data_IF_526862538511
#
_entry.id   IF_526862538511
#
_cell.length_a   1.000
_cell.length_b   1.000
_cell.length_c   1.000
_cell.angle_alpha   90.00
_cell.angle_beta   90.00
_cell.angle_gamma   90.00
#
_symmetry.space_group_name_H-M   'P 1'
#
loop_
_entity.id
_entity.type
_entity.pdbx_description
1 polymer ?
#
# COMPACT_ATOMS: atom_id res chain seq x y z
N UNK A 1 -4.83 -1.03 18.87
CA UNK A 1 -3.39 -0.57 19.11
C UNK A 1 -2.73 -1.26 18.33
N UNK A 2 -1.21 -0.10 17.44
CA UNK A 2 -0.91 -0.21 16.38
C UNK A 2 -0.58 -1.87 16.50
N UNK A 3 -0.40 -2.39 15.23
CA UNK A 3 -0.34 -4.11 14.38
C UNK A 3 -1.16 -5.22 15.32
N UNK A 4 -2.64 -4.68 15.74
CA UNK A 4 -3.42 -5.27 15.85
C UNK A 4 -4.01 -6.02 14.77
N UNK A 5 -4.05 -7.28 14.73
CA UNK A 5 -3.92 -8.30 13.13
C UNK A 5 -5.69 -8.44 13.12
N UNK A 6 -5.40 -7.91 11.78
CA UNK A 6 -7.07 -7.75 11.28
C UNK A 6 -7.47 -9.27 10.42
N UNK A 7 -8.25 -9.87 11.28
CA UNK A 7 -9.18 -11.05 10.53
C UNK A 7 -9.48 -11.14 9.10
N UNK A 8 -9.82 -10.13 8.65
CA UNK A 8 -9.73 -9.79 7.02
C UNK A 8 -8.96 -8.56 6.65
N UNK A 9 -8.38 -8.00 5.56
CA UNK A 9 -7.45 -6.94 5.39
C UNK A 9 -9.08 -6.13 4.89
N UNK A 10 -8.89 -5.06 5.51
CA UNK A 10 -9.35 -3.53 5.08
C UNK A 10 -9.35 -2.89 3.95
N UNK A 11 -10.24 -2.76 3.17
CA UNK A 11 -10.12 -1.64 2.19
C UNK A 11 -10.66 -0.21 2.47
N UNK A 12 -9.72 0.83 2.05
CA UNK A 12 -9.88 2.61 2.01
C UNK A 12 -9.74 2.81 0.89
N UNK A 13 -10.77 3.99 0.83
CA UNK A 13 -10.55 4.78 -0.48
C UNK A 13 -10.17 6.45 -0.04
N UNK A 14 -9.33 6.79 -0.64
CA UNK A 14 -8.84 8.59 -0.53
C UNK A 14 -9.03 9.39 -2.01
N UNK A 15 -9.77 9.81 -1.52
CA UNK A 15 -9.72 11.48 -2.77
C UNK A 15 -8.48 12.15 -2.70
N UNK A 16 -7.66 11.30 -3.77
CA UNK A 16 -6.45 12.41 -3.84
C UNK A 16 -6.62 13.73 -4.42
N UNK A 17 -6.28 14.52 -3.35
CA UNK A 17 -6.49 15.94 -3.70
C UNK A 17 -5.51 16.96 -2.88
N UNK A 18 -4.73 16.97 -2.68
CA UNK A 18 -3.62 17.66 -1.64
C UNK A 18 -4.22 19.00 -0.88
N UNK A 19 -5.02 19.87 -1.70
CA UNK A 19 -5.76 20.56 -1.54
C UNK A 19 -6.38 20.59 0.01
N UNK A 20 -7.17 19.82 -0.13
CA UNK A 20 -7.89 18.30 0.98
C UNK A 20 -6.97 17.70 2.00
N UNK A 21 -6.08 17.52 1.80
CA UNK A 21 -4.95 17.00 3.00
C UNK A 21 -5.80 15.18 2.56
N UNK A 22 -5.67 14.56 1.19
CA UNK A 22 -6.35 13.55 0.63
C UNK A 22 -7.21 12.98 1.55
N UNK A 23 -8.71 13.41 1.35
CA UNK A 23 -9.59 13.37 2.59
C UNK A 23 -9.83 11.35 2.12
N UNK A 24 -10.31 10.89 3.76
CA UNK A 24 -10.90 9.65 3.30
C UNK A 24 -12.64 9.58 2.80
N UNK A 25 -12.41 8.83 1.35
CA UNK A 25 -13.90 8.66 0.84
C UNK A 25 -14.49 7.28 1.19
N UNK A 26 -16.05 7.11 0.99
CA UNK A 26 -16.91 6.01 1.04
C UNK A 26 -17.32 5.62 -0.55
N UNK A 27 -17.87 4.56 -1.07
CA UNK A 27 -18.22 4.43 -2.07
C UNK A 27 -19.31 5.83 -2.97
N UNK A 28 -20.32 5.96 -2.15
CA UNK A 28 -21.12 7.54 -2.64
C UNK A 28 -20.38 8.65 -2.65
N UNK A 29 -19.52 8.95 -2.01
CA UNK A 29 -18.96 9.81 -2.57
C UNK A 29 -18.01 9.96 -4.07
N UNK A 30 -17.44 8.32 -4.06
CA UNK A 30 -17.14 8.12 -5.29
C UNK A 30 -17.43 8.29 -6.27
N UNK A 31 -18.82 7.67 -6.52
CA UNK A 31 -20.06 7.86 -7.42
C UNK A 31 -20.94 9.06 -7.38
N UNK A 32 -20.55 10.31 -6.45
CA UNK A 32 -21.55 11.47 -6.77
C UNK A 32 -20.05 12.42 -7.32
N UNK A 33 -19.08 12.03 -6.90
CA UNK A 33 -17.55 12.64 -7.71
C UNK A 33 -17.36 12.22 -9.05
N UNK A 34 -18.35 10.77 -9.63
CA UNK A 34 -18.00 10.47 -10.74
C UNK A 34 -16.27 10.16 -11.06
N UNK A 35 -15.74 9.40 -10.29
CA UNK A 35 -14.32 9.08 -10.36
C UNK A 35 -14.10 8.16 -10.76
N UNK A 36 -15.04 6.88 -10.52
CA UNK A 36 -14.95 5.23 -10.72
C UNK A 36 -16.48 5.00 -11.08
N UNK A 37 -16.75 4.04 -11.76
CA UNK A 37 -18.40 3.22 -12.08
C UNK A 37 -18.06 2.73 -10.78
N UNK A 38 -19.49 1.96 -10.42
CA UNK A 38 -19.43 0.85 -9.87
C UNK A 38 -18.88 -0.20 -10.30
N UNK A 39 -18.89 -0.76 -11.18
CA UNK A 39 -17.94 -1.61 -12.12
C UNK A 39 -16.38 -1.50 -11.59
N UNK A 40 -15.92 -0.63 -11.95
CA UNK A 40 -15.12 -0.78 -11.85
C UNK A 40 -14.38 -0.29 -10.03
N UNK A 41 -15.07 0.36 -9.11
CA UNK A 41 -15.14 0.12 -7.85
C UNK A 41 -14.97 -1.51 -7.33
N UNK A 42 -15.63 -2.71 -7.92
CA UNK A 42 -15.42 -4.19 -7.68
C UNK A 42 -13.85 -4.28 -7.89
N UNK A 43 -13.86 -3.70 -9.78
CA UNK A 43 -12.72 -4.71 -10.11
C UNK A 43 -11.24 -3.95 -9.41
N UNK A 44 -11.55 -2.86 -8.98
CA UNK A 44 -10.13 -2.19 -7.91
C UNK A 44 -9.98 -2.66 -6.64
N UNK A 45 -11.05 -2.96 -6.39
CA UNK A 45 -11.20 -3.98 -4.67
C UNK A 45 -10.72 -5.18 -5.10
N UNK A 46 -10.78 -6.23 -6.40
CA UNK A 46 -10.57 -7.58 -6.51
C UNK A 46 -8.83 -7.32 -6.67
N UNK A 47 -8.78 -6.24 -7.89
CA UNK A 47 -6.54 -6.32 -7.77
C UNK A 47 -6.21 -5.71 -6.80
N UNK A 48 -6.85 -4.72 -6.02
CA UNK A 48 -5.91 -4.74 -4.19
C UNK A 48 -5.78 -5.59 -3.51
N UNK A 49 -6.86 -7.26 -3.33
CA UNK A 49 -6.81 -8.14 -2.71
C UNK A 49 -6.19 -8.93 -3.50
N UNK A 50 -5.53 -8.96 -5.19
CA UNK A 50 -4.67 -9.63 -5.36
C UNK A 50 -3.83 -8.90 -5.07
N UNK A 51 -3.11 -7.97 -5.25
CA UNK A 51 -1.57 -7.26 -4.77
C UNK A 51 -1.47 -7.77 -3.20
N UNK A 52 -2.09 -7.49 -2.43
CA UNK A 52 -2.32 -7.62 -1.05
C UNK A 52 -1.37 -9.33 -1.13
N UNK A 53 -1.75 -9.89 -1.44
CA UNK A 53 -1.96 -11.55 -1.53
C UNK A 53 -0.35 -11.77 -2.17
N UNK A 54 -0.26 -10.88 -3.54
CA UNK A 54 1.05 -11.17 -4.20
C UNK A 54 2.55 -10.24 -3.31
N UNK A 55 1.84 -9.43 -2.51
CA UNK A 55 3.06 -8.59 -1.56
C UNK A 55 3.19 -9.09 -0.30
N UNK A 56 2.20 -9.30 0.18
CA UNK A 56 2.42 -10.30 1.46
C UNK A 56 3.46 -11.13 1.23
N UNK A 57 3.06 -12.73 0.46
CA UNK A 57 3.83 -13.42 0.15
C UNK A 57 5.29 -13.19 -0.24
N UNK A 58 5.66 -12.33 -1.10
CA UNK A 58 7.05 -11.91 -1.34
C UNK A 58 7.83 -10.99 -0.26
N UNK A 59 7.08 -10.17 0.92
CA UNK A 59 7.78 -9.60 2.06
C UNK A 59 7.84 -10.82 3.27
N UNK A 60 6.89 -11.57 2.81
CA UNK A 60 7.13 -12.56 3.79
C UNK A 60 8.17 -13.58 3.77
N UNK A 61 8.49 -13.73 2.39
CA UNK A 61 10.23 -14.58 2.31
C UNK A 61 11.33 -13.57 2.41
N UNK A 62 11.09 -12.42 2.79
CA UNK A 62 12.41 -11.38 2.79
C UNK A 62 12.12 -11.28 4.27
N UNK A 63 11.44 -11.61 5.28
CA UNK A 63 11.44 -11.68 6.74
C UNK A 63 10.49 -10.12 7.28
N UNK A 64 9.65 -10.13 6.14
CA UNK A 64 9.21 -8.85 6.54
C UNK A 64 7.95 -9.07 6.84
N UNK A 65 6.96 -8.12 7.40
CA UNK A 65 5.72 -8.00 7.39
C UNK A 65 4.82 -7.16 6.62
N UNK A 66 4.05 -7.09 5.59
CA UNK A 66 3.43 -6.01 4.77
C UNK A 66 2.97 -5.59 6.33
N UNK A 67 2.16 -4.45 6.57
CA UNK A 67 1.00 -3.99 7.61
C UNK A 67 -0.22 -3.28 6.65
N UNK A 68 0.32 -2.64 5.90
CA UNK A 68 -0.24 -2.13 4.83
C UNK A 68 0.18 -0.91 3.70
N UNK A 69 -0.63 -0.74 2.54
CA UNK A 69 -0.02 -0.05 1.43
C UNK A 69 -0.81 0.94 0.81
N UNK A 70 -0.32 1.55 0.17
CA UNK A 70 -1.49 2.32 -0.98
C UNK A 70 -1.14 2.31 -2.32
N UNK A 71 -2.15 2.27 -3.02
CA UNK A 71 -2.00 1.70 -4.67
C UNK A 71 -2.53 3.23 -5.30
N UNK A 72 -2.22 3.06 -6.48
CA UNK A 72 -2.90 4.07 -7.43
C UNK A 72 -3.27 3.52 -8.92
N UNK A 73 -4.62 3.60 -9.18
CA UNK A 73 -5.13 2.49 -10.28
C UNK A 73 -5.55 3.80 -11.78
N UNK A 74 -5.19 3.61 -12.82
CA UNK A 74 -4.82 4.38 -13.43
C UNK A 74 -5.91 3.59 -14.81
N UNK A 75 -6.09 4.23 -16.21
CA UNK A 75 -7.25 3.44 -17.01
C UNK A 75 -6.41 3.69 -18.01
N UNK A 76 -6.13 2.55 -18.66
CA UNK A 76 -5.49 2.39 -19.97
C UNK A 76 -6.52 3.16 -21.15
N UNK A 77 -5.63 3.42 -23.02
CA UNK A 77 -6.60 4.33 -23.69
C UNK A 77 -8.17 3.14 -23.84
N UNK A 78 -7.77 1.56 -23.43
CA UNK A 78 -8.77 0.86 -23.46
C UNK A 78 -9.86 1.13 -22.86
N UNK A 79 -9.74 1.84 -21.79
CA UNK A 79 -10.54 1.70 -20.59
C UNK A 79 -10.49 0.28 -19.37
N UNK A 80 -9.04 0.06 -19.59
CA UNK A 80 -8.68 -1.22 -18.96
C UNK A 80 -8.05 -0.64 -17.58
N UNK A 81 -8.27 -0.96 -16.18
CA UNK A 81 -7.83 -0.58 -15.13
C UNK A 81 -6.78 -1.55 -14.91
N UNK A 82 -5.13 -0.60 -14.90
CA UNK A 82 -4.18 -1.26 -13.93
C UNK A 82 -3.21 -0.39 -13.11
N UNK A 83 -2.61 -0.80 -12.45
CA UNK A 83 -1.95 -0.49 -11.24
C UNK A 83 -0.74 0.74 -11.80
N UNK A 84 -0.66 1.58 -11.21
CA UNK A 84 0.25 2.97 -11.81
C UNK A 84 1.10 2.76 -10.58
N UNK A 85 1.31 4.33 -10.41
CA UNK A 85 2.35 4.75 -9.16
C UNK A 85 3.20 4.16 -8.89
N UNK A 86 3.83 3.75 -7.55
CA UNK A 86 5.04 3.17 -6.88
C UNK A 86 4.25 2.13 -6.23
N UNK A 87 5.36 0.92 -5.83
CA UNK A 87 5.46 0.23 -4.75
C UNK A 87 6.54 -0.12 -3.95
N UNK A 88 6.32 0.88 -2.89
CA UNK A 88 8.11 0.96 -1.82
C UNK A 88 7.74 1.10 -0.98
N UNK A 89 8.85 1.31 0.23
CA UNK A 89 8.79 1.41 1.35
C UNK A 89 8.19 2.94 1.30
N UNK A 90 8.05 3.83 1.04
CA UNK A 90 7.51 5.16 1.10
C UNK A 90 5.93 5.04 1.19
N UNK A 91 5.22 3.74 0.45
CA UNK A 91 3.76 3.38 -0.14
C UNK A 91 3.52 2.38 0.45
N UNK A 92 4.32 1.35 1.23
CA UNK A 92 3.73 0.22 2.17
C UNK A 92 4.33 0.73 3.73
N UNK A 93 3.81 0.46 4.65
CA UNK A 93 4.44 0.20 5.82
C UNK A 93 4.86 -1.32 6.16
N UNK A 94 6.32 -1.22 6.43
CA UNK A 94 7.09 -2.75 6.26
C UNK A 94 7.57 -2.65 7.38
N UNK A 95 7.50 -3.91 8.69
CA UNK A 95 7.71 -3.93 9.52
C UNK A 95 8.61 -5.19 9.60
N UNK A 96 9.86 -5.49 10.30
CA UNK A 96 10.66 -6.54 10.21
C UNK A 96 9.93 -7.54 11.35
N UNK A 97 10.15 -9.06 10.57
CA UNK A 97 9.36 -10.32 11.36
C UNK A 97 9.58 -10.30 12.93
N UNK A 98 11.18 -10.24 12.78
CA UNK A 98 11.18 -10.93 14.36
C UNK A 98 11.51 -9.64 14.78
N UNK A 99 12.04 -8.59 14.63
CA UNK A 99 12.28 -7.31 15.78
C UNK A 99 11.08 -6.31 15.83
N UNK A 100 10.32 -6.38 14.78
CA UNK A 100 8.77 -5.10 14.70
C UNK A 100 9.65 -4.23 14.73
N UNK A 101 10.85 -3.98 13.77
CA UNK A 101 11.57 -2.49 13.63
C UNK A 101 10.82 -1.58 12.19
N UNK A 102 10.68 -1.03 12.17
CA UNK A 102 10.03 -0.03 10.91
C UNK A 102 10.62 -0.39 10.14
N UNK A 103 10.54 -0.70 8.79
CA UNK A 103 11.29 -0.49 7.25
C UNK A 103 10.87 0.25 6.24
N UNK A 104 9.76 1.26 6.46
CA UNK A 104 9.48 2.20 5.77
C UNK A 104 9.64 3.62 6.10
N UNK A 105 8.39 4.45 5.68
CA UNK A 105 8.34 6.08 5.89
C UNK A 105 8.44 6.67 6.95
N UNK A 106 7.52 5.54 7.60
CA UNK A 106 7.23 6.04 9.12
C UNK A 106 9.20 5.84 10.35
N UNK A 107 10.09 5.52 9.75
CA UNK A 107 11.02 5.96 10.56
C UNK A 107 11.68 7.13 10.30
N UNK A 108 11.12 7.84 8.77
CA UNK A 108 11.07 9.25 9.28
C UNK A 108 10.07 10.39 9.55
N UNK A 109 8.65 9.21 9.44
CA UNK A 109 7.66 10.15 10.20
C UNK A 109 7.71 10.55 11.56
N UNK A 110 8.66 9.85 12.56
CA UNK A 110 8.27 9.13 13.83
C UNK A 110 9.97 9.75 14.21
N UNK A 111 10.91 10.45 13.42
CA UNK A 111 11.88 10.40 13.76
C UNK A 111 12.87 9.06 14.21
N UNK A 112 13.20 8.22 14.10
CA UNK A 112 13.22 6.96 14.38
C UNK A 112 14.61 6.51 13.96
N UNK A 113 15.37 6.87 13.04
CA UNK A 113 16.66 6.77 12.62
C UNK A 113 16.67 7.42 10.81
N UNK A 114 17.75 6.97 10.33
CA UNK A 114 18.05 7.88 8.82
C UNK A 114 17.00 6.80 7.90
N UNK A 115 16.50 7.31 7.25
CA UNK A 115 15.44 6.86 5.89
C UNK A 115 16.33 5.49 5.00
N UNK A 116 17.20 6.20 4.41
CA UNK A 116 18.50 5.52 3.19
C UNK A 116 18.52 4.34 3.69
N UNK A 117 19.34 4.32 4.81
CA UNK A 117 19.83 2.62 5.03
C UNK A 117 18.53 1.33 5.21
N UNK A 118 17.61 2.01 5.74
CA UNK A 118 16.58 1.49 6.01
C UNK A 118 16.04 1.17 4.59
N UNK A 119 15.93 1.86 3.42
CA UNK A 119 15.39 1.72 2.02
C UNK A 119 16.05 0.25 1.35
N UNK A 120 18.08 0.48 1.78
CA UNK A 120 18.67 -0.18 1.17
C UNK A 120 18.77 -1.82 1.70
N UNK A 121 18.77 -1.68 3.15
CA UNK A 121 18.07 -3.07 3.55
C UNK A 121 16.52 -3.47 3.11
N UNK A 122 15.87 -3.37 2.96
CA UNK A 122 14.73 -3.57 2.05
C UNK A 122 15.24 -4.07 0.47
N UNK A 123 15.82 -3.43 0.11
CA UNK A 123 16.79 -3.59 -1.37
C UNK A 123 17.19 -5.15 -1.16
N UNK A 124 18.23 -4.75 0.14
CA UNK A 124 19.02 -6.04 -0.06
C UNK A 124 18.31 -6.98 0.18
N UNK A 125 17.20 -7.35 1.13
CA UNK A 125 16.76 -8.33 1.24
C UNK A 125 16.03 -9.33 0.13
N UNK A 126 15.08 -7.71 -0.87
CA UNK A 126 14.61 -8.28 -2.38
C UNK A 126 15.77 -8.97 -3.04
N UNK A 127 16.77 -8.38 -3.23
CA UNK A 127 17.98 -8.82 -4.20
C UNK A 127 19.04 -10.51 -3.78
N UNK A 128 18.51 -10.47 -2.58
CA UNK A 128 19.10 -12.05 -1.62
C UNK A 128 18.44 -13.09 -1.96
N UNK A 129 17.00 -12.28 -2.26
CA UNK A 129 15.87 -13.74 -2.09
C UNK A 129 15.71 -14.71 -3.05
N UNK A 130 16.45 -15.04 -3.90
CA UNK A 130 16.49 -15.58 -4.62
C UNK A 130 16.55 -17.31 -4.56
#
# INVERSE_FOLDING_TARGET
>A
EEGTKLVTPIIEFYYKEDRLDDPFINEDHIQFLKVATPAEIVEIKALALQINQALSQLFQRLNICLIDFKIEIGRTKANQLLLADEISPDTCRLWDLNTNEHLDKDVYRRELGEIVPVYEEVLQRLLTAN
#
